data_IF_793861351808
#
_entry.id   IF_793861351808
#
_cell.length_a   1.000
_cell.length_b   1.000
_cell.length_c   1.000
_cell.angle_alpha   90.00
_cell.angle_beta   90.00
_cell.angle_gamma   90.00
#
_symmetry.space_group_name_H-M   'P 1'
#
loop_
_entity.id
_entity.type
_entity.pdbx_description
1 polymer ?
#
# COMPACT_ATOMS: atom_id res chain seq x y z
N UNK A 1 15.82 20.00 20.52
CA UNK A 1 15.25 18.05 21.08
C UNK A 1 13.93 18.10 21.65
N UNK A 2 12.99 18.98 22.73
CA UNK A 2 12.15 18.94 22.91
C UNK A 2 10.98 19.38 21.49
N UNK A 3 11.25 20.81 21.34
CA UNK A 3 10.53 21.46 20.63
C UNK A 3 10.35 20.43 19.21
N UNK A 4 11.61 20.00 18.73
CA UNK A 4 11.66 19.09 17.19
C UNK A 4 10.38 17.67 17.79
N UNK A 5 10.67 16.99 18.42
CA UNK A 5 10.51 15.74 18.61
C UNK A 5 8.80 16.14 19.36
N UNK A 6 8.16 17.18 20.20
CA UNK A 6 7.03 17.87 19.99
C UNK A 6 5.72 17.94 18.65
N UNK A 7 6.69 18.49 17.90
CA UNK A 7 6.28 18.86 16.47
C UNK A 7 5.99 17.57 15.65
N UNK A 8 7.30 16.74 15.77
CA UNK A 8 7.12 15.19 15.26
C UNK A 8 5.74 14.60 15.76
N UNK A 9 5.57 14.53 16.92
CA UNK A 9 4.49 13.94 17.48
C UNK A 9 2.99 13.82 17.23
N UNK A 10 2.78 16.16 17.21
CA UNK A 10 1.64 16.45 17.32
C UNK A 10 1.58 16.77 15.51
N UNK A 11 2.31 17.22 14.84
CA UNK A 11 2.35 18.04 13.96
C UNK A 11 3.63 17.13 12.23
N UNK A 12 3.31 15.98 12.44
CA UNK A 12 4.61 15.43 11.36
C UNK A 12 4.40 16.24 9.77
N UNK A 13 3.66 17.04 9.19
CA UNK A 13 3.12 17.82 7.83
C UNK A 13 4.64 19.02 8.26
N UNK A 14 4.22 20.24 9.59
CA UNK A 14 5.27 21.07 9.46
C UNK A 14 6.93 20.62 10.28
N UNK A 15 6.96 19.66 10.86
CA UNK A 15 7.80 19.13 11.19
C UNK A 15 8.58 18.41 10.19
N UNK A 16 8.18 17.58 9.44
CA UNK A 16 9.11 16.93 7.83
C UNK A 16 9.65 18.67 7.10
N UNK A 17 8.76 19.31 6.78
CA UNK A 17 9.29 20.76 6.17
C UNK A 17 10.31 21.24 6.90
N UNK A 18 10.48 21.38 7.76
CA UNK A 18 10.94 22.30 8.93
C UNK A 18 12.98 21.23 8.84
N UNK A 19 12.47 20.30 8.75
CA UNK A 19 13.61 19.35 8.68
C UNK A 19 14.47 19.07 7.43
N UNK A 20 13.35 19.26 6.39
CA UNK A 20 14.08 19.37 5.14
C UNK A 20 14.72 20.03 4.33
N UNK A 21 14.20 21.53 5.05
CA UNK A 21 14.64 23.23 4.76
C UNK A 21 16.38 23.08 5.70
N UNK A 22 16.16 22.68 6.85
CA UNK A 22 17.38 22.32 7.59
C UNK A 22 18.36 21.80 7.31
N UNK A 23 17.93 20.35 6.59
CA UNK A 23 18.66 19.48 6.13
C UNK A 23 19.25 20.09 4.19
N UNK A 24 18.41 20.79 3.99
CA UNK A 24 19.32 21.90 2.56
C UNK A 24 20.37 22.43 2.96
N UNK A 25 20.09 23.01 4.10
CA UNK A 25 21.51 24.13 4.32
C UNK A 25 22.34 23.15 4.93
N UNK A 26 22.36 22.51 5.59
CA UNK A 26 23.78 21.43 5.46
C UNK A 26 23.98 20.98 4.65
N UNK A 27 23.35 20.27 3.17
CA UNK A 27 23.77 20.00 2.24
C UNK A 27 24.35 20.93 1.31
N UNK A 28 24.25 22.90 1.26
CA UNK A 28 24.97 23.61 0.93
C UNK A 28 26.42 24.09 1.21
N UNK A 29 26.58 23.11 2.61
CA UNK A 29 28.32 23.47 3.16
C UNK A 29 27.81 23.91 4.41
N UNK A 30 26.91 24.20 4.76
CA UNK A 30 26.48 25.26 6.12
C UNK A 30 27.02 24.27 7.12
N UNK A 31 27.41 25.29 8.24
CA UNK A 31 27.67 23.77 9.53
C UNK A 31 26.40 24.17 10.50
N UNK A 32 25.37 23.36 9.99
CA UNK A 32 24.50 23.98 10.93
C UNK A 32 24.54 22.57 12.26
N UNK A 33 24.93 22.96 12.98
CA UNK A 33 25.28 22.25 14.64
C UNK A 33 24.14 23.05 15.35
N UNK A 34 22.36 22.65 14.97
CA UNK A 34 21.11 22.87 15.93
C UNK A 34 21.01 21.93 16.64
N UNK A 35 20.32 21.88 17.53
CA UNK A 35 19.37 20.80 18.20
C UNK A 35 18.04 21.07 17.64
N UNK A 36 18.08 21.63 16.65
CA UNK A 36 16.62 21.46 15.83
C UNK A 36 16.29 20.03 15.16
N UNK A 37 18.03 20.13 14.37
CA UNK A 37 18.24 18.44 13.69
C UNK A 37 17.74 17.43 14.31
N UNK A 38 16.54 16.81 13.95
CA UNK A 38 16.27 15.68 14.65
C UNK A 38 16.61 14.11 13.57
N UNK A 39 18.16 13.85 14.00
CA UNK A 39 18.76 13.33 13.78
C UNK A 39 17.93 11.51 13.27
N UNK A 40 17.75 10.95 15.04
CA UNK A 40 16.50 10.05 15.50
C UNK A 40 15.40 9.96 14.59
N UNK A 41 15.17 10.92 14.30
CA UNK A 41 13.47 10.56 13.78
C UNK A 41 13.02 11.25 12.24
N UNK A 42 15.05 11.70 11.70
CA UNK A 42 15.38 11.72 10.25
C UNK A 42 15.48 10.36 9.88
N UNK A 43 16.43 9.30 10.80
CA UNK A 43 16.79 8.26 10.24
C UNK A 43 15.63 7.06 10.12
N UNK A 44 14.64 7.43 11.20
CA UNK A 44 13.56 6.84 11.34
C UNK A 44 12.47 6.91 9.83
N UNK A 45 12.54 7.98 9.83
CA UNK A 45 11.58 8.36 8.53
C UNK A 45 12.16 7.83 7.28
N UNK A 46 13.33 8.02 7.01
CA UNK A 46 14.21 7.36 5.97
C UNK A 46 13.95 5.78 6.07
N UNK A 47 14.19 5.14 7.08
CA UNK A 47 14.15 4.05 6.61
C UNK A 47 12.94 3.63 6.76
N UNK A 48 11.82 4.11 7.17
CA UNK A 48 10.27 4.38 7.05
C UNK A 48 9.67 4.30 5.82
N UNK A 49 10.30 5.21 4.92
CA UNK A 49 9.53 5.49 3.20
C UNK A 49 10.22 4.38 2.58
N UNK A 50 10.45 3.53 2.35
CA UNK A 50 10.68 2.10 1.63
C UNK A 50 9.64 1.42 2.45
N UNK A 51 9.30 1.40 3.30
CA UNK A 51 8.67 0.26 4.18
C UNK A 51 7.15 0.43 3.65
N UNK A 52 6.90 1.99 3.78
CA UNK A 52 5.47 2.49 3.97
C UNK A 52 5.00 2.18 2.42
N UNK A 53 6.06 2.36 1.25
CA UNK A 53 5.49 2.50 -0.39
C UNK A 53 5.03 1.05 -0.62
N UNK A 54 5.90 -0.07 0.18
CA UNK A 54 5.25 -1.25 -0.03
C UNK A 54 4.37 -1.70 0.64
N UNK A 55 4.37 -1.31 1.84
CA UNK A 55 3.04 -1.48 2.12
C UNK A 55 1.52 -0.87 1.93
N UNK A 56 1.91 0.52 1.46
CA UNK A 56 0.57 0.99 -0.02
C UNK A 56 0.65 -0.40 -0.93
N UNK A 57 1.60 -0.64 -1.60
CA UNK A 57 1.61 -1.40 -3.02
C UNK A 57 0.66 -2.32 -2.23
N UNK A 58 0.92 -3.63 -1.52
CA UNK A 58 -0.03 -4.09 -0.78
C UNK A 58 -1.10 -4.29 -0.10
N UNK A 59 -1.30 -2.96 0.46
CA UNK A 59 -2.98 -2.82 0.21
C UNK A 59 -3.44 -2.41 -0.91
N UNK A 60 -3.03 -2.22 -2.15
CA UNK A 60 -3.54 -2.03 -3.09
C UNK A 60 -4.12 -3.05 -3.46
N UNK A 61 -2.95 -4.21 -3.70
CA UNK A 61 -3.14 -5.29 -4.29
C UNK A 61 -3.98 -6.50 -3.13
N UNK A 62 -3.64 -6.03 -2.02
CA UNK A 62 -5.28 -6.90 -1.26
C UNK A 62 -6.52 -6.67 -1.54
N UNK A 63 -7.15 -4.57 -1.75
CA UNK A 63 -7.99 -4.59 -2.15
C UNK A 63 -8.10 -5.15 -3.45
N UNK A 64 -7.65 -5.20 -4.67
CA UNK A 64 -8.01 -5.76 -5.64
C UNK A 64 -8.13 -6.99 -5.78
N UNK A 65 -7.62 -7.67 -4.93
CA UNK A 65 -7.65 -9.68 -4.76
C UNK A 65 -9.29 -9.60 -3.96
N UNK A 66 -9.89 -8.70 -3.13
CA UNK A 66 -11.08 -8.86 -2.37
C UNK A 66 -12.15 -8.56 -3.64
N UNK A 67 -11.91 -7.56 -4.52
CA UNK A 67 -12.61 -7.51 -5.68
C UNK A 67 -13.08 -8.29 -6.61
N UNK A 68 -11.69 -9.11 -6.79
CA UNK A 68 -11.68 -10.04 -7.98
C UNK A 68 -12.19 -11.22 -7.49
N UNK A 69 -12.44 -11.44 -6.25
CA UNK A 69 -12.78 -12.78 -5.57
C UNK A 69 -14.78 -12.74 -5.18
N UNK A 70 -14.84 -11.12 -5.02
CA UNK A 70 -16.31 -11.09 -4.68
C UNK A 70 -16.77 -11.43 -6.11
N UNK A 71 -16.34 -11.28 -7.30
CA UNK A 71 -16.77 -11.11 -8.95
C UNK A 71 -16.55 -12.97 -8.69
N UNK A 72 -15.60 -13.50 -8.43
CA UNK A 72 -16.13 -14.98 -8.41
C UNK A 72 -16.92 -15.80 -7.90
N UNK A 73 -16.93 -14.76 -6.65
CA UNK A 73 -17.88 -15.86 -5.32
C UNK A 73 -19.49 -15.20 -5.81
N UNK A 74 -19.70 -14.11 -6.36
CA UNK A 74 -20.88 -13.99 -6.66
C UNK A 74 -20.75 -13.40 -8.23
N UNK A 75 -20.90 -14.14 -9.16
CA UNK A 75 -20.95 -13.20 -10.45
C UNK A 75 -22.73 -12.72 -10.99
N UNK A 76 -23.59 -12.92 -10.07
CA UNK A 76 -24.94 -12.53 -10.87
C UNK A 76 -25.28 -11.47 -9.60
N UNK A 77 -24.42 -10.96 -8.99
CA UNK A 77 -24.87 -9.51 -8.27
C UNK A 77 -24.63 -8.16 -9.04
N UNK A 78 -25.64 -7.62 -9.00
CA UNK A 78 -25.77 -5.94 -9.81
C UNK A 78 -24.05 -5.54 -9.35
N UNK A 79 -23.72 -5.67 -8.03
CA UNK A 79 -22.32 -5.03 -8.03
C UNK A 79 -20.95 -5.13 -8.63
N UNK A 80 -21.33 -6.20 -9.79
CA UNK A 80 -19.64 -7.36 -9.89
C UNK A 80 -19.63 -5.97 -10.78
N UNK A 81 -20.38 -5.19 -11.90
CA UNK A 81 -19.57 -4.01 -12.52
C UNK A 81 -18.90 -3.38 -12.25
N UNK A 82 -19.04 -3.05 -10.78
CA UNK A 82 -18.53 -1.62 -9.78
C UNK A 82 -16.87 -2.88 -9.05
N UNK A 83 -17.39 -3.92 -8.71
CA UNK A 83 -15.84 -4.68 -8.32
C UNK A 83 -14.62 -4.87 -9.13
N UNK A 84 -15.31 -4.95 -10.41
CA UNK A 84 -14.46 -5.59 -11.66
C UNK A 84 -13.65 -3.76 -12.11
N UNK A 85 -14.61 -2.85 -12.04
CA UNK A 85 -13.82 -1.57 -11.97
C UNK A 85 -13.27 -1.13 -11.06
N UNK A 86 -13.03 -1.32 -9.43
CA UNK A 86 -12.07 -1.32 -7.90
C UNK A 86 -10.87 -1.94 -8.66
N UNK A 87 -11.50 -3.63 -9.00
CA UNK A 87 -10.22 -4.13 -8.85
C UNK A 87 -9.15 -3.40 -10.03
N UNK A 88 -9.71 -3.09 -11.08
CA UNK A 88 -8.70 -2.30 -11.68
C UNK A 88 -7.96 -1.31 -11.68
N UNK A 89 -9.08 -0.65 -10.90
CA UNK A 89 -8.26 1.20 -10.31
C UNK A 89 -7.10 0.73 -9.25
N UNK A 90 -7.57 -0.30 -8.26
CA UNK A 90 -6.20 -0.63 -7.31
C UNK A 90 -5.18 -1.58 -7.94
N UNK A 91 -5.16 -2.39 -8.82
CA UNK A 91 -4.34 -2.69 -9.69
C UNK A 91 -3.48 -1.77 -10.64
N UNK A 92 -3.71 -0.55 -11.29
CA UNK A 92 -2.97 0.35 -11.91
C UNK A 92 -2.61 0.88 -10.83
N UNK A 93 -3.31 1.59 -9.66
CA UNK A 93 -2.47 2.02 -8.93
C UNK A 93 -1.17 1.54 -8.30
N UNK A 94 -1.49 0.32 -7.89
CA UNK A 94 -0.72 -0.55 -7.25
C UNK A 94 0.56 -0.70 -8.56
N UNK A 95 0.35 -0.51 -9.74
CA UNK A 95 1.59 -0.67 -10.87
C UNK A 95 2.45 0.17 -10.74
N UNK A 96 1.33 1.76 -10.82
CA UNK A 96 2.28 2.87 -10.65
C UNK A 96 3.19 2.92 -9.49
N UNK A 97 2.83 2.70 -8.38
CA UNK A 97 3.75 2.82 -7.31
C UNK A 97 4.25 1.85 -7.10
N UNK A 98 4.41 0.05 -7.63
CA UNK A 98 5.75 -0.87 -7.51
C UNK A 98 7.13 -0.24 -8.18
N UNK A 99 8.01 -0.69 -7.69
CA UNK A 99 9.12 -0.66 -7.95
C UNK A 99 10.25 -2.41 -8.03
N UNK A 100 10.73 -2.73 -8.59
CA UNK A 100 11.64 -3.94 -8.87
C UNK A 100 11.91 -4.35 -7.60
N UNK A 101 12.52 -3.67 -6.52
CA UNK A 101 12.93 -4.31 -5.41
C UNK A 101 11.60 -4.86 -4.80
N UNK A 102 10.67 -4.36 -5.07
CA UNK A 102 9.42 -4.70 -3.80
C UNK A 102 8.96 -6.28 -4.71
N UNK A 103 9.43 -6.76 -5.51
CA UNK A 103 9.07 -8.08 -6.16
C UNK A 103 9.33 -9.11 -5.05
N UNK A 104 10.49 -9.51 -4.15
CA UNK A 104 11.02 -10.48 -3.28
C UNK A 104 10.56 -10.15 -1.56
N UNK A 105 9.58 -9.03 -1.80
CA UNK A 105 8.87 -8.49 -0.25
C UNK A 105 7.58 -8.96 -0.60
N UNK A 106 7.24 -8.74 -1.77
CA UNK A 106 5.16 -9.03 -1.60
C UNK A 106 4.87 -10.86 -1.19
N UNK A 107 4.67 -10.55 -0.07
CA UNK A 107 3.85 -12.09 -0.13
C UNK A 107 2.78 -12.35 -0.69
N UNK A 108 2.73 -12.89 -2.29
CA UNK A 108 0.96 -12.77 -2.59
C UNK A 108 0.31 -13.94 -2.47
N UNK A 109 1.04 -14.66 -1.69
CA UNK A 109 -0.31 -15.76 -0.87
C UNK A 109 -0.83 -15.29 0.08
N UNK A 110 0.28 -14.73 0.95
CA UNK A 110 -0.34 -13.91 2.31
C UNK A 110 -1.60 -13.05 1.60
N UNK A 111 -0.85 -12.12 0.83
CA UNK A 111 -2.48 -11.50 0.55
C UNK A 111 -4.11 -11.88 -0.03
N UNK A 112 -3.35 -12.92 -0.63
CA UNK A 112 -4.55 -13.37 -1.48
C UNK A 112 -5.52 -14.47 0.43
N UNK A 113 -4.58 -15.12 0.80
CA UNK A 113 -5.34 -15.83 2.08
C UNK A 113 -5.59 -14.90 2.97
N UNK A 114 -5.57 -13.17 3.30
CA UNK A 114 -6.18 -12.16 3.61
C UNK A 114 -7.39 -12.19 3.17
N UNK A 115 -7.15 -11.59 1.96
CA UNK A 115 -8.45 -11.07 0.76
C UNK A 115 -9.92 -12.08 0.84
N UNK A 116 -9.55 -13.49 0.54
CA UNK A 116 -10.53 -14.68 1.42
C UNK A 116 -10.57 -14.38 2.82
N UNK A 117 -10.20 -14.20 3.76
CA UNK A 117 -10.70 -14.16 4.91
C UNK A 117 -11.78 -12.57 5.20
N UNK A 118 -11.19 -11.82 4.32
CA UNK A 118 -11.72 -10.20 4.51
C UNK A 118 -12.83 -10.36 3.97
N UNK A 119 -13.48 -11.64 2.69
CA UNK A 119 -14.64 -12.03 2.59
C UNK A 119 -15.70 -11.61 3.20
N UNK A 120 -17.22 -11.22 2.80
CA UNK A 120 -18.16 -10.91 3.32
C UNK A 120 -19.19 -12.38 3.04
N UNK A 121 -19.41 -13.14 4.48
CA UNK A 121 -20.16 -14.38 4.12
C UNK A 121 -21.28 -14.36 3.42
N UNK A 122 -22.30 -13.45 3.18
CA UNK A 122 -23.09 -13.11 1.79
C UNK A 122 -23.01 -11.57 1.12
N UNK A 123 -23.77 -11.61 0.03
CA UNK A 123 -23.95 -10.51 -0.45
C UNK A 123 -25.56 -10.55 -1.37
N UNK A 124 -25.87 -9.70 -0.80
CA UNK A 124 -27.66 -9.80 -1.56
C UNK A 124 -28.31 -11.34 -1.17
N UNK A 125 -28.25 -11.36 0.17
CA UNK A 125 -28.64 -13.15 0.39
C UNK A 125 -27.99 -14.17 -0.29
N UNK A 126 -27.36 -13.94 -0.89
CA UNK A 126 -26.59 -15.08 -1.45
C UNK A 126 -25.35 -15.59 -0.64
N UNK A 127 -24.70 -17.07 -0.60
CA UNK A 127 -23.51 -17.32 -0.07
C UNK A 127 -22.77 -17.53 -1.91
N UNK A 128 -21.70 -17.37 -1.17
CA UNK A 128 -20.85 -17.46 -2.34
C UNK A 128 -20.10 -19.00 -2.97
N UNK A 129 -20.27 -18.73 -4.50
CA UNK A 129 -19.76 -20.14 -4.96
C UNK A 129 -17.96 -20.53 -4.88
N UNK A 130 -17.75 -21.91 -4.82
CA UNK A 130 -16.76 -22.02 -4.63
C UNK A 130 -15.50 -21.01 -5.28
N UNK A 131 -14.78 -20.51 -4.80
CA UNK A 131 -13.27 -19.69 -5.19
C UNK A 131 -12.13 -20.93 -5.00
N UNK A 132 -10.72 -20.39 -5.71
CA UNK A 132 -9.51 -21.61 -5.23
C UNK A 132 -9.02 -20.98 -4.03
N UNK A 133 -8.79 -21.85 -3.27
CA UNK A 133 -8.31 -21.95 -1.80
C UNK A 133 -6.93 -20.88 -1.89
N UNK A 134 -6.30 -21.41 -3.00
CA UNK A 134 -4.61 -20.48 -3.33
C UNK A 134 -4.91 -19.86 -5.06
N UNK A 135 -3.62 -18.92 -4.57
CA UNK A 135 -4.10 -17.53 -5.52
C UNK A 135 -3.83 -18.40 -6.78
N UNK A 136 -4.74 -18.30 -7.89
CA UNK A 136 -3.73 -18.68 -9.13
C UNK A 136 -3.39 -17.99 -10.06
N UNK A 137 -3.05 -16.65 -9.55
CA UNK A 137 -2.49 -15.41 -10.34
C UNK A 137 -1.05 -15.01 -9.97
N UNK A 138 -0.28 -15.09 -10.57
CA UNK A 138 1.05 -14.11 -10.48
C UNK A 138 1.13 -12.79 -10.37
N UNK A 139 2.17 -12.80 -9.41
CA UNK A 139 2.50 -10.69 -9.01
C UNK A 139 2.25 -10.27 -10.44
N UNK A 140 3.19 -10.44 -11.71
CA UNK A 140 2.60 -10.05 -12.98
C UNK A 140 1.56 -9.85 -13.45
N UNK A 141 0.91 -10.92 -13.25
CA UNK A 141 -0.70 -10.61 -13.88
C UNK A 141 -1.50 -9.60 -12.95
N UNK A 142 -1.53 -9.72 -11.74
CA UNK A 142 -2.19 -8.43 -11.38
C UNK A 142 -0.99 -7.44 -11.67
N UNK A 143 0.04 -7.14 -11.81
CA UNK A 143 0.90 -5.37 -12.03
C UNK A 143 0.69 -5.31 -13.91
N UNK A 144 -0.02 -6.68 -14.61
CA UNK A 144 -0.77 -5.92 -15.94
C UNK A 144 -1.46 -4.94 -16.33
N UNK A 145 -1.54 -4.46 -17.34
CA UNK A 145 -2.49 -3.27 -17.91
C UNK A 145 -3.60 -4.45 -18.45
N UNK A 146 -3.49 -4.86 -18.80
CA UNK A 146 -5.12 -6.23 -19.28
C UNK A 146 -5.76 -6.66 -17.60
N UNK A 147 -6.82 -7.25 -17.71
CA UNK A 147 -7.58 -8.34 -16.88
C UNK A 147 -6.50 -9.41 -16.87
N UNK A 148 -6.20 -9.74 -15.74
CA UNK A 148 -5.92 -11.20 -15.08
C UNK A 148 -6.39 -12.09 -15.90
N UNK A 149 -5.60 -13.43 -16.49
CA UNK A 149 -6.18 -14.62 -17.20
C UNK A 149 -6.90 -15.70 -16.00
#
# INVERSE_FOLDING_TARGET
MAEARELYDTDILIWSEQQATLLRRVAAGERVNSPELDWPNIIEEVESVGLNELHAVESLLLQALIHMLKTEAWPQSPAVPGWKAEARIFRLQARRRFSPSMRQRIDLAGLYADALAGLPESVDGQLPRPIAEKCPLTLDELLAEGQPR
#
